data_IF_605172481309
#
_entry.id   IF_605172481309
#
_cell.length_a   1.000
_cell.length_b   1.000
_cell.length_c   1.000
_cell.angle_alpha   90.00
_cell.angle_beta   90.00
_cell.angle_gamma   90.00
#
_symmetry.space_group_name_H-M   'P 1'
#
loop_
_entity.id
_entity.type
_entity.pdbx_description
1 polymer ?
#
# COMPACT_ATOMS: atom_id res chain seq x y z
N UNK A 1 4.09 -11.41 36.31
CA UNK A 1 5.51 -10.95 36.15
C UNK A 1 5.79 -9.64 35.66
N UNK A 2 7.09 -9.23 36.27
CA UNK A 2 7.42 -8.32 36.06
C UNK A 2 8.42 -8.25 34.72
N UNK A 3 7.86 -7.18 33.28
CA UNK A 3 8.20 -7.62 32.39
C UNK A 3 9.74 -6.34 32.30
N UNK A 4 10.69 -6.80 32.13
CA UNK A 4 12.19 -5.93 31.94
C UNK A 4 11.57 -5.01 30.66
N UNK A 5 12.08 -4.04 30.56
CA UNK A 5 12.08 -3.24 29.43
C UNK A 5 12.55 -3.98 28.20
N UNK A 6 11.73 -4.37 27.58
CA UNK A 6 11.69 -5.41 26.42
C UNK A 6 12.18 -4.50 25.14
N UNK A 7 13.14 -4.10 24.02
CA UNK A 7 13.28 -3.52 22.74
C UNK A 7 12.50 -4.27 21.98
N UNK A 8 12.18 -3.36 20.71
CA UNK A 8 10.82 -3.67 20.19
C UNK A 8 11.41 -5.10 19.83
N UNK A 9 12.39 -5.59 19.57
CA UNK A 9 13.16 -6.69 18.63
C UNK A 9 12.22 -7.99 19.44
N UNK A 10 12.88 -7.90 20.36
CA UNK A 10 12.61 -8.75 21.72
C UNK A 10 11.03 -8.96 22.06
N UNK A 11 10.29 -8.17 21.73
CA UNK A 11 8.64 -8.14 21.81
C UNK A 11 7.93 -8.93 20.71
N UNK A 12 8.59 -8.17 19.60
CA UNK A 12 8.14 -9.18 18.44
C UNK A 12 8.28 -10.88 18.27
N UNK A 13 9.78 -11.27 18.79
CA UNK A 13 10.11 -12.74 18.84
C UNK A 13 8.95 -13.24 19.58
N UNK A 14 8.68 -12.68 20.88
CA UNK A 14 7.97 -13.30 22.09
C UNK A 14 6.66 -13.09 21.55
N UNK A 15 5.79 -11.97 20.24
CA UNK A 15 5.17 -12.57 20.39
C UNK A 15 4.60 -13.50 19.26
N UNK A 16 6.07 -13.62 18.32
CA UNK A 16 5.72 -14.65 17.08
C UNK A 16 5.90 -16.35 17.90
N UNK A 17 6.48 -15.98 18.71
CA UNK A 17 6.64 -17.50 19.56
C UNK A 17 4.91 -18.01 20.19
N UNK A 18 4.11 -17.22 20.12
CA UNK A 18 3.02 -17.63 20.36
C UNK A 18 2.02 -18.07 18.95
N UNK A 19 2.37 -18.32 17.89
CA UNK A 19 2.07 -18.93 16.84
C UNK A 19 2.61 -18.88 15.81
N UNK A 20 3.37 -20.20 15.09
CA UNK A 20 4.26 -20.45 14.14
C UNK A 20 3.74 -20.24 12.83
N UNK A 21 2.24 -20.51 12.55
CA UNK A 21 1.55 -19.75 11.77
C UNK A 21 1.74 -18.26 10.92
N UNK A 22 1.56 -17.70 12.38
CA UNK A 22 2.27 -15.96 12.31
C UNK A 22 3.42 -15.80 11.83
N UNK A 23 4.29 -16.10 12.61
CA UNK A 23 5.55 -16.45 12.42
C UNK A 23 6.09 -16.46 11.01
N UNK A 24 5.69 -17.51 10.18
CA UNK A 24 6.33 -17.80 8.79
C UNK A 24 5.61 -16.69 7.94
N UNK A 25 4.52 -16.66 8.04
CA UNK A 25 3.84 -15.08 7.44
C UNK A 25 4.74 -14.00 7.60
N UNK A 26 4.89 -13.58 9.15
CA UNK A 26 5.76 -12.55 9.22
C UNK A 26 6.47 -12.25 8.37
N UNK A 27 8.06 -13.76 8.75
CA UNK A 27 8.72 -13.58 7.99
C UNK A 27 8.75 -13.58 6.51
N UNK A 28 7.68 -14.00 6.09
CA UNK A 28 7.63 -14.14 4.44
C UNK A 28 7.47 -12.81 3.65
N UNK A 29 6.22 -12.26 4.29
CA UNK A 29 5.90 -10.74 4.74
C UNK A 29 6.96 -9.36 4.81
N UNK A 30 8.05 -9.82 5.20
CA UNK A 30 9.07 -8.71 5.41
C UNK A 30 9.88 -9.32 4.04
N UNK A 31 10.53 -10.79 3.88
CA UNK A 31 11.60 -10.87 2.60
C UNK A 31 10.84 -10.27 1.56
N UNK A 32 9.13 -10.11 1.02
CA UNK A 32 8.74 -9.81 0.14
C UNK A 32 8.82 -7.88 0.40
N UNK A 33 8.63 -7.40 1.75
CA UNK A 33 8.98 -5.96 1.51
C UNK A 33 10.38 -5.61 1.52
N UNK A 34 11.45 -6.34 1.94
CA UNK A 34 12.46 -5.94 1.74
C UNK A 34 13.14 -6.01 0.21
N UNK A 35 12.28 -7.20 -0.79
CA UNK A 35 12.41 -6.90 -2.37
C UNK A 35 11.43 -5.68 -2.88
N UNK A 36 10.83 -5.13 -2.35
CA UNK A 36 10.33 -4.13 -2.54
C UNK A 36 10.70 -2.74 -1.89
N UNK A 37 11.43 -2.66 -1.34
CA UNK A 37 12.14 -1.85 -0.38
C UNK A 37 13.59 -1.17 -1.56
N UNK A 38 14.37 -2.51 -1.35
CA UNK A 38 15.19 -2.69 -2.66
C UNK A 38 15.24 -2.27 -4.12
N UNK A 39 13.96 -1.91 -4.82
CA UNK A 39 13.28 -2.10 -5.61
C UNK A 39 13.91 -2.97 -6.88
N UNK A 40 13.60 -4.57 -6.01
CA UNK A 40 14.22 -5.45 -6.59
C UNK A 40 12.74 -6.43 -7.12
N UNK A 41 12.29 -5.76 -8.47
CA UNK A 41 10.43 -6.16 -9.29
C UNK A 41 11.15 -7.73 -9.31
N UNK A 42 12.11 -7.89 -10.29
CA UNK A 42 12.62 -9.55 -10.24
C UNK A 42 12.05 -10.57 -9.22
N UNK A 43 12.52 -10.16 -7.75
CA UNK A 43 13.16 -10.84 -6.51
C UNK A 43 11.76 -10.65 -6.40
N UNK A 44 10.78 -9.89 -6.22
CA UNK A 44 9.74 -9.50 -5.76
C UNK A 44 8.48 -10.42 -6.16
N UNK A 45 8.21 -10.05 -7.49
CA UNK A 45 7.34 -11.31 -8.20
C UNK A 45 7.74 -12.65 -8.04
N UNK A 46 9.34 -12.98 -8.82
CA UNK A 46 9.48 -14.33 -8.04
C UNK A 46 8.84 -15.03 -6.56
N UNK A 47 8.86 -14.22 -5.68
CA UNK A 47 8.40 -14.74 -4.74
C UNK A 47 7.05 -14.20 -4.28
N UNK A 48 5.95 -13.89 -5.07
CA UNK A 48 4.70 -13.51 -5.14
C UNK A 48 4.84 -15.19 -5.49
N UNK A 49 5.22 -15.76 -6.99
CA UNK A 49 4.78 -16.60 -7.39
C UNK A 49 5.05 -17.82 -6.94
N UNK A 50 6.20 -18.17 -6.18
CA UNK A 50 6.77 -19.34 -5.17
C UNK A 50 6.54 -18.96 -3.35
N UNK A 51 5.34 -18.33 -3.57
CA UNK A 51 4.57 -18.65 -2.04
C UNK A 51 4.79 -19.92 -1.42
N UNK A 52 4.91 -20.26 -0.38
CA UNK A 52 5.36 -21.58 0.67
C UNK A 52 4.04 -21.85 0.79
N UNK A 53 3.65 -23.33 0.69
CA UNK A 53 2.16 -23.74 0.71
C UNK A 53 2.05 -24.42 2.06
N UNK A 54 2.89 -23.84 3.53
CA UNK A 54 2.53 -24.04 4.59
C UNK A 54 2.04 -22.51 5.20
N UNK A 55 2.21 -21.53 4.54
CA UNK A 55 1.38 -20.30 4.64
C UNK A 55 -0.35 -20.43 4.48
N UNK A 56 -0.93 -20.13 5.41
CA UNK A 56 -2.39 -19.80 5.51
C UNK A 56 -3.22 -19.73 4.31
N UNK A 57 -3.88 -20.18 3.43
CA UNK A 57 -4.25 -20.39 2.25
C UNK A 57 -4.75 -19.03 1.79
N UNK A 58 -5.67 -18.41 2.90
CA UNK A 58 -6.51 -17.02 2.63
C UNK A 58 -5.40 -15.84 2.32
N UNK A 59 -4.52 -16.09 3.50
CA UNK A 59 -2.95 -15.04 2.91
C UNK A 59 -2.35 -15.30 1.86
N UNK A 60 -2.06 -16.64 1.29
CA UNK A 60 -1.77 -16.89 0.28
C UNK A 60 -2.22 -16.40 -0.92
N UNK A 61 -3.54 -16.71 -1.15
CA UNK A 61 -4.16 -16.24 -1.94
C UNK A 61 -4.60 -14.88 -2.33
N UNK A 62 -4.71 -13.73 -1.21
CA UNK A 62 -4.59 -12.24 -0.82
C UNK A 62 -3.03 -11.87 -1.70
N UNK A 63 -1.51 -12.10 -1.29
CA UNK A 63 -0.79 -11.81 -1.99
C UNK A 63 -0.60 -12.54 -3.76
N UNK A 64 -1.25 -13.76 -3.81
CA UNK A 64 -0.90 -13.92 -5.03
C UNK A 64 -1.69 -13.22 -6.13
N UNK A 65 -3.08 -12.67 -5.78
CA UNK A 65 -3.70 -11.55 -6.31
C UNK A 65 -3.05 -10.24 -6.47
N UNK A 66 -1.66 -9.96 -6.07
CA UNK A 66 -1.00 -8.91 -6.62
C UNK A 66 -0.24 -9.13 -8.01
N UNK A 67 -0.18 -10.59 -8.17
CA UNK A 67 0.40 -10.87 -9.51
C UNK A 67 -0.36 -10.39 -11.08
N UNK A 68 -2.14 -10.06 -10.60
CA UNK A 68 -2.63 -10.04 -11.38
C UNK A 68 -2.15 -8.21 -12.14
N UNK A 69 -1.74 -7.43 -10.74
CA UNK A 69 -1.16 -6.00 -11.11
C UNK A 69 -0.03 -5.84 -11.13
N UNK A 70 0.92 -7.38 -11.82
CA UNK A 70 2.62 -6.87 -11.89
C UNK A 70 2.85 -6.16 -12.91
N UNK A 71 2.15 -5.80 -13.89
CA UNK A 71 2.47 -4.60 -15.02
C UNK A 71 3.25 -2.81 -13.84
N UNK A 72 1.63 -3.36 -13.25
CA UNK A 72 1.67 -1.73 -12.28
C UNK A 72 2.83 -1.67 -11.06
N UNK A 73 3.21 -2.60 -10.69
CA UNK A 73 4.15 -3.12 -9.38
C UNK A 73 5.73 -2.67 -10.19
N UNK A 74 5.51 -3.55 -11.05
CA UNK A 74 7.19 -3.51 -11.89
C UNK A 74 7.38 -1.83 -12.11
N UNK A 75 6.31 -1.39 -13.06
CA UNK A 75 6.59 0.31 -13.19
C UNK A 75 6.58 1.29 -12.06
N UNK A 76 6.17 1.11 -10.91
CA UNK A 76 6.00 1.48 -9.82
C UNK A 76 7.76 1.32 -8.98
N UNK A 77 8.44 0.04 -9.24
CA UNK A 77 9.53 -0.07 -8.60
C UNK A 77 10.76 0.41 -9.66
N UNK A 78 10.34 0.58 -10.72
CA UNK A 78 11.18 0.79 -12.09
C UNK A 78 11.32 2.60 -11.83
N UNK A 79 10.61 3.23 -11.73
CA UNK A 79 10.45 4.93 -11.82
C UNK A 79 10.04 5.46 -10.69
N UNK A 80 10.84 6.78 -10.54
CA UNK A 80 10.63 7.33 -9.01
C UNK A 80 9.61 7.87 -8.96
N UNK A 81 8.25 8.17 -10.02
CA UNK A 81 7.03 8.31 -9.62
C UNK A 81 6.44 8.06 -8.48
N UNK A 82 5.93 8.51 -7.52
CA UNK A 82 4.64 8.53 -6.43
C UNK A 82 3.39 8.49 -6.98
N UNK A 83 2.47 7.85 -6.44
CA UNK A 83 1.45 7.93 -6.68
C UNK A 83 0.61 9.25 -5.52
N UNK A 84 1.49 10.02 -4.65
CA UNK A 84 1.20 10.85 -3.51
C UNK A 84 0.72 12.19 -4.11
N UNK A 85 1.08 12.61 -4.98
CA UNK A 85 0.41 13.71 -6.07
C UNK A 85 -1.08 13.26 -6.31
N UNK A 86 -1.21 12.68 -6.73
CA UNK A 86 -2.44 11.93 -7.53
C UNK A 86 -3.35 11.51 -6.32
N UNK A 87 -2.78 11.24 -5.30
CA UNK A 87 -3.54 10.73 -3.63
C UNK A 87 -4.05 12.00 -3.34
N UNK A 88 -3.37 12.92 -3.39
CA UNK A 88 -3.40 14.49 -2.48
C UNK A 88 -4.68 14.99 -3.22
N UNK A 89 -4.54 15.29 -4.91
CA UNK A 89 -5.81 15.49 -5.86
C UNK A 89 -6.78 14.95 -5.32
N UNK A 90 -6.61 13.36 -5.40
CA UNK A 90 -8.14 12.66 -5.33
C UNK A 90 -8.58 13.24 -3.52
N UNK A 91 -7.87 13.05 -2.42
CA UNK A 91 -8.50 13.28 -1.04
C UNK A 91 -9.31 14.95 -1.24
N UNK A 92 -8.44 16.05 -1.99
CA UNK A 92 -9.13 16.95 -2.07
C UNK A 92 -10.45 17.02 -2.64
N UNK A 93 -10.70 16.27 -3.77
CA UNK A 93 -12.04 16.05 -4.67
C UNK A 93 -13.06 15.40 -3.48
N UNK A 94 -12.11 14.74 -3.02
CA UNK A 94 -13.28 14.22 -1.71
C UNK A 94 -13.91 14.54 -0.67
N UNK A 95 -13.05 15.61 -0.56
CA UNK A 95 -12.93 16.86 0.54
C UNK A 95 -14.29 17.98 0.39
N UNK A 96 -14.43 18.27 -1.23
CA UNK A 96 -15.05 18.99 -2.11
C UNK A 96 -16.07 19.01 -2.14
N UNK A 97 -16.34 17.04 -2.33
CA UNK A 97 -17.95 16.38 -2.79
C UNK A 97 -18.33 15.93 -1.40
N UNK A 98 -17.36 16.06 -0.14
CA UNK A 98 -18.49 16.04 1.36
C UNK A 98 -18.78 17.04 1.74
N UNK A 99 -18.31 18.17 1.41
CA UNK A 99 -18.67 20.02 2.04
C UNK A 99 -19.91 20.77 0.76
N UNK A 100 -20.02 19.91 -0.67
CA UNK A 100 -20.31 21.06 -1.48
C UNK A 100 -22.23 20.17 -1.61
N UNK A 101 -22.54 20.27 -0.60
CA UNK A 101 -24.35 20.08 -0.46
C UNK A 101 -24.48 21.35 -0.87
N UNK A 102 -25.58 21.10 -1.93
CA UNK A 102 -26.02 22.02 -2.84
C UNK A 102 -25.66 22.34 -3.87
N UNK A 103 -24.44 21.90 -4.30
CA UNK A 103 -23.96 22.01 -6.17
C UNK A 103 -24.74 21.48 -7.11
N UNK A 104 -25.34 22.41 -7.78
CA UNK A 104 -26.30 22.28 -8.86
C UNK A 104 -25.95 21.79 -10.31
N UNK A 105 -24.50 22.00 -10.35
CA UNK A 105 -24.07 21.31 -11.54
C UNK A 105 -22.88 20.91 -11.68
N UNK A 106 -22.71 19.86 -12.13
CA UNK A 106 -21.14 19.00 -12.15
C UNK A 106 -20.29 20.00 -13.02
N UNK A 107 -19.87 20.70 -13.37
CA UNK A 107 -19.71 21.92 -14.37
C UNK A 107 -18.96 22.51 -13.34
N UNK A 108 -19.93 23.25 -12.80
CA UNK A 108 -19.30 24.16 -11.64
C UNK A 108 -18.75 23.44 -10.72
N UNK A 109 -18.96 22.20 -10.43
CA UNK A 109 -17.53 21.39 -9.21
C UNK A 109 -16.42 21.20 -10.05
N UNK A 110 -16.90 20.57 -11.41
CA UNK A 110 -15.04 20.58 -11.70
C UNK A 110 -14.25 22.06 -12.45
N UNK A 111 -14.95 22.86 -12.40
CA UNK A 111 -14.19 24.29 -12.60
C UNK A 111 -13.41 24.61 -11.44
N UNK A 112 -14.11 24.70 -10.38
CA UNK A 112 -13.41 24.50 -8.59
C UNK A 112 -12.67 23.69 -8.32
N UNK A 113 -12.45 22.09 -9.00
CA UNK A 113 -11.69 21.61 -8.99
C UNK A 113 -10.61 21.70 -9.42
N UNK A 114 -10.77 22.24 -10.68
CA UNK A 114 -9.18 22.76 -11.52
C UNK A 114 -8.67 24.13 -10.72
N UNK A 115 -9.54 25.19 -9.82
CA UNK A 115 -9.44 26.10 -10.02
C UNK A 115 -8.73 25.51 -8.38
N UNK A 116 -9.18 25.16 -7.78
CA UNK A 116 -8.61 24.50 -6.07
C UNK A 116 -7.09 23.89 -6.82
N UNK A 117 -6.94 23.31 -7.55
CA UNK A 117 -5.56 22.22 -7.57
C UNK A 117 -4.52 23.20 -8.39
N UNK A 118 -5.41 24.62 -8.95
CA UNK A 118 -3.84 25.08 -9.66
C UNK A 118 -3.74 24.41 -11.55
N UNK A 119 -4.57 23.93 -11.74
CA UNK A 119 -4.93 23.72 -13.14
C UNK A 119 -5.62 24.59 -14.52
N UNK A 120 -6.29 25.47 -13.75
CA UNK A 120 -6.78 26.66 -14.52
C UNK A 120 -6.03 27.95 -13.48
N UNK A 121 -5.49 29.02 -14.56
CA UNK A 121 -5.41 30.65 -13.83
C UNK A 121 -7.12 31.04 -14.69
N UNK A 122 -7.26 31.42 -13.85
CA UNK A 122 -8.60 32.69 -14.23
C UNK A 122 -7.51 34.30 -14.65
N UNK A 123 -7.98 34.44 -15.42
CA UNK A 123 -6.91 35.62 -16.15
C UNK A 123 -8.09 36.80 -15.01
#
# INVERSE_FOLDING_TARGET
>A
PHYPYQTEAMMIDRLLSYSEPLKEAYYCFHDMMDAFRSKNHVSFIQQLKELPETLDSEFRKKLQNLLNYEEGIRNSLIYPYSNGKIEAKNTHIKTLKRVSYGFKSFENMKLRIFMMNRLIEVK
#
